data_IF_489361525744
#
_entry.id   IF_489361525744
#
_cell.length_a   1.000
_cell.length_b   1.000
_cell.length_c   1.000
_cell.angle_alpha   90.00
_cell.angle_beta   90.00
_cell.angle_gamma   90.00
#
_symmetry.space_group_name_H-M   'P 1'
#
loop_
_entity.id
_entity.type
_entity.pdbx_description
1 polymer ?
#
# COMPACT_ATOMS: atom_id res chain seq x y z
N UNK A 1 65.77 9.03 -23.38
CA UNK A 1 64.77 8.65 -24.37
C UNK A 1 64.35 6.67 -24.29
N UNK A 2 63.21 6.33 -23.43
CA UNK A 2 61.59 6.56 -24.03
C UNK A 2 61.19 6.81 -25.34
N UNK A 3 60.57 5.64 -26.02
CA UNK A 3 59.44 4.93 -26.02
C UNK A 3 59.59 3.71 -26.85
N UNK A 4 58.45 2.46 -26.56
CA UNK A 4 57.93 2.09 -25.95
C UNK A 4 57.37 0.56 -25.95
N UNK A 5 57.40 -0.56 -25.34
CA UNK A 5 56.60 -1.81 -25.74
C UNK A 5 54.99 -1.83 -25.18
N UNK A 6 54.32 -2.11 -25.97
CA UNK A 6 52.97 -2.17 -25.41
C UNK A 6 52.60 -3.60 -24.73
N UNK A 7 52.91 -3.25 -23.04
CA UNK A 7 51.97 -4.25 -22.45
C UNK A 7 50.36 -4.06 -22.09
N UNK A 8 49.71 -4.75 -22.95
CA UNK A 8 48.18 -4.85 -22.24
C UNK A 8 48.29 -5.37 -20.65
N UNK A 9 48.25 -4.87 -19.89
CA UNK A 9 48.11 -5.18 -18.32
C UNK A 9 46.44 -5.64 -19.00
N UNK A 10 46.12 -6.51 -18.78
CA UNK A 10 44.41 -7.21 -17.99
C UNK A 10 44.54 -6.52 -16.64
N UNK A 11 44.35 -5.24 -16.35
CA UNK A 11 44.38 -5.06 -15.21
C UNK A 11 42.78 -5.51 -14.82
N UNK A 12 42.47 -6.50 -13.68
CA UNK A 12 40.99 -6.93 -13.48
C UNK A 12 40.93 -6.14 -12.71
N UNK A 13 39.31 -5.44 -13.54
CA UNK A 13 38.86 -4.42 -13.19
C UNK A 13 37.91 -4.32 -11.86
N UNK A 14 38.53 -3.49 -10.80
CA UNK A 14 38.43 -4.14 -9.26
C UNK A 14 37.20 -3.81 -8.83
N UNK A 15 36.21 -4.55 -7.78
CA UNK A 15 34.97 -4.24 -7.50
C UNK A 15 34.96 -2.51 -6.68
N UNK A 16 34.87 -1.72 -7.58
CA UNK A 16 34.22 -0.15 -6.69
C UNK A 16 33.00 0.46 -7.53
N UNK A 17 31.83 0.07 -7.98
CA UNK A 17 31.01 0.66 -8.25
C UNK A 17 29.69 0.13 -7.08
N UNK A 18 30.29 -0.39 -6.06
CA UNK A 18 29.30 -0.31 -4.72
C UNK A 18 29.45 1.52 -4.47
N UNK A 19 28.76 2.59 -5.13
CA UNK A 19 28.46 3.38 -5.02
C UNK A 19 27.46 3.70 -3.83
N UNK A 20 27.81 3.70 -2.87
CA UNK A 20 26.76 3.97 -1.93
C UNK A 20 25.82 5.29 -1.56
N UNK A 21 24.80 4.88 -2.87
CA UNK A 21 23.49 5.70 -3.20
C UNK A 21 23.28 5.91 -1.86
N UNK A 22 22.83 7.46 -0.82
CA UNK A 22 22.08 7.15 0.35
C UNK A 22 20.95 6.49 -0.08
N UNK A 23 20.87 5.32 0.92
CA UNK A 23 18.81 4.66 0.84
C UNK A 23 18.43 5.45 1.11
N UNK A 24 17.68 6.36 0.00
CA UNK A 24 16.40 6.97 0.60
C UNK A 24 15.48 6.22 1.04
N UNK A 25 15.55 5.67 2.27
CA UNK A 25 14.86 5.17 2.98
C UNK A 25 13.10 5.20 2.93
N UNK A 26 12.93 4.17 2.48
CA UNK A 26 11.42 3.72 2.77
C UNK A 26 10.66 5.02 3.31
N UNK A 27 9.59 5.89 2.63
CA UNK A 27 8.62 7.02 3.14
C UNK A 27 7.85 6.72 4.42
N UNK A 28 7.70 7.02 5.39
CA UNK A 28 6.58 6.72 6.50
C UNK A 28 5.41 7.37 6.25
N UNK A 29 4.58 7.19 6.57
CA UNK A 29 3.33 7.70 6.42
C UNK A 29 3.18 8.97 7.63
N UNK A 30 3.76 8.18 9.08
CA UNK A 30 4.03 9.00 10.07
C UNK A 30 5.67 9.54 10.26
N UNK A 31 6.25 10.52 9.92
CA UNK A 31 7.79 10.07 10.27
C UNK A 31 8.13 10.04 11.64
N UNK A 32 8.00 10.07 12.54
CA UNK A 32 8.20 10.12 13.68
C UNK A 32 7.24 9.77 14.52
N UNK A 33 7.08 7.94 14.07
CA UNK A 33 5.61 7.00 15.04
C UNK A 33 6.30 7.03 16.52
N UNK A 34 4.70 6.82 17.06
CA UNK A 34 4.94 6.84 18.32
C UNK A 34 4.72 5.03 18.26
N UNK A 35 5.02 4.71 19.79
CA UNK A 35 4.98 3.54 19.98
C UNK A 35 3.75 2.99 20.01
N UNK A 36 3.47 1.71 19.83
CA UNK A 36 1.93 1.46 19.71
C UNK A 36 1.34 0.40 20.85
N UNK A 37 0.40 0.35 21.15
CA UNK A 37 -0.13 -0.14 22.17
C UNK A 37 -1.15 -1.12 21.37
N UNK A 38 -0.99 -2.21 20.05
CA UNK A 38 -1.45 -3.10 19.43
C UNK A 38 -1.17 -4.81 20.15
N UNK A 39 -2.42 -5.19 20.44
CA UNK A 39 -2.57 -6.22 20.88
C UNK A 39 -2.46 -7.35 19.85
N UNK A 40 -2.13 -8.79 20.06
CA UNK A 40 -2.21 -9.82 19.10
C UNK A 40 -3.85 -10.09 18.74
N UNK A 41 -4.07 -10.43 17.67
CA UNK A 41 -5.29 -10.25 17.11
C UNK A 41 -5.09 -11.63 16.46
N UNK A 42 -4.69 -12.62 15.99
CA UNK A 42 -4.64 -14.12 15.50
C UNK A 42 -5.96 -14.77 15.72
N UNK A 43 -6.46 -14.83 16.55
CA UNK A 43 -7.63 -15.44 17.18
C UNK A 43 -8.79 -15.37 16.41
N UNK A 44 -9.14 -13.34 16.50
CA UNK A 44 -9.77 -13.20 15.34
C UNK A 44 -10.20 -13.23 14.34
N UNK A 45 -11.28 -13.69 13.26
CA UNK A 45 -11.52 -14.04 12.16
C UNK A 45 -13.14 -12.91 11.90
N UNK A 46 -13.12 -12.45 10.82
CA UNK A 46 -14.53 -12.03 10.31
C UNK A 46 -14.51 -11.00 11.11
N UNK A 47 -13.49 -10.37 11.14
CA UNK A 47 -13.52 -8.50 11.58
C UNK A 47 -14.44 -7.61 10.52
N UNK A 48 -14.19 -7.91 9.42
CA UNK A 48 -14.74 -7.23 8.63
C UNK A 48 -16.25 -7.03 8.39
N UNK A 49 -16.67 -5.70 8.32
CA UNK A 49 -18.15 -5.48 8.45
C UNK A 49 -18.55 -5.51 7.07
N UNK A 50 -19.65 -6.35 6.59
CA UNK A 50 -20.21 -6.70 4.92
C UNK A 50 -21.11 -5.64 4.77
N UNK A 51 -20.76 -5.35 3.06
CA UNK A 51 -21.72 -4.24 2.46
C UNK A 51 -22.81 -4.21 2.95
N UNK A 52 -23.57 -5.61 3.33
CA UNK A 52 -25.06 -5.55 3.48
C UNK A 52 -25.29 -4.94 4.74
N UNK A 53 -24.39 -4.76 6.06
CA UNK A 53 -24.41 -4.45 7.37
C UNK A 53 -24.22 -3.25 7.43
N UNK A 54 -23.27 -2.59 6.76
CA UNK A 54 -23.42 -1.29 6.27
C UNK A 54 -24.41 -0.94 6.15
N UNK A 55 -25.20 -0.96 4.91
CA UNK A 55 -26.13 -0.65 4.71
C UNK A 55 -27.18 -0.79 5.32
N UNK A 56 -27.59 -2.09 6.06
CA UNK A 56 -28.68 -2.21 7.22
C UNK A 56 -28.95 -0.77 8.17
N UNK A 57 -27.39 -0.55 8.24
CA UNK A 57 -27.40 0.21 9.36
C UNK A 57 -27.33 2.17 8.69
N UNK A 58 -26.84 2.22 8.13
CA UNK A 58 -27.40 3.65 7.16
C UNK A 58 -28.58 3.52 6.74
N UNK A 59 -29.32 2.77 6.70
CA UNK A 59 -30.59 2.58 6.19
C UNK A 59 -31.55 3.08 7.89
N UNK A 60 -30.85 2.99 8.85
CA UNK A 60 -32.20 3.70 9.85
C UNK A 60 -31.70 5.38 9.83
N UNK A 61 -30.98 5.81 9.04
CA UNK A 61 -31.11 8.17 8.96
C UNK A 61 -32.47 7.85 8.56
N UNK A 62 -33.20 8.51 8.41
CA UNK A 62 -34.29 8.89 8.04
C UNK A 62 -33.66 9.73 6.90
N UNK A 63 -33.52 10.39 5.88
CA UNK A 63 -32.80 11.50 5.26
C UNK A 63 -33.52 12.13 4.41
N UNK A 64 -33.84 13.22 5.37
CA UNK A 64 -34.59 14.26 5.30
C UNK A 64 -33.21 15.45 5.27
N UNK A 65 -34.18 17.01 4.92
CA UNK A 65 -33.03 17.79 4.41
C UNK A 65 -32.05 17.94 5.38
N UNK A 66 -32.00 17.94 6.90
CA UNK A 66 -30.92 17.97 7.46
C UNK A 66 -30.11 16.88 7.74
N UNK A 67 -30.22 15.53 7.96
CA UNK A 67 -29.41 14.54 7.95
C UNK A 67 -28.90 13.82 5.97
N UNK A 68 -29.74 14.53 5.37
CA UNK A 68 -29.42 13.31 3.87
C UNK A 68 -27.84 13.98 3.50
N UNK A 69 -27.03 15.10 3.85
CA UNK A 69 -25.90 15.51 3.45
C UNK A 69 -24.60 14.90 4.50
N UNK A 70 -25.20 14.88 5.41
CA UNK A 70 -23.84 14.29 6.85
C UNK A 70 -24.06 12.75 6.52
N UNK A 71 -24.93 12.08 6.13
CA UNK A 71 -25.00 10.89 5.52
C UNK A 71 -24.57 10.26 4.62
N UNK A 72 -24.58 11.04 3.48
CA UNK A 72 -23.96 11.23 2.31
C UNK A 72 -22.20 11.21 2.32
N UNK A 73 -21.41 12.00 3.51
CA UNK A 73 -20.44 12.28 3.76
C UNK A 73 -19.97 11.44 4.53
N UNK A 74 -21.03 10.49 5.65
CA UNK A 74 -20.23 9.58 6.58
C UNK A 74 -20.28 8.06 5.71
N UNK A 75 -21.12 8.03 4.42
CA UNK A 75 -21.28 6.87 3.17
C UNK A 75 -19.69 7.20 2.50
N UNK A 76 -19.30 8.21 2.29
CA UNK A 76 -17.89 8.60 1.26
C UNK A 76 -17.25 8.57 2.89
N UNK A 77 -17.00 8.43 4.07
CA UNK A 77 -15.61 8.25 4.46
C UNK A 77 -15.51 6.92 4.85
N UNK A 78 -16.80 5.87 5.21
CA UNK A 78 -16.65 4.77 5.01
C UNK A 78 -15.88 3.79 4.17
N UNK A 79 -16.76 4.42 2.67
CA UNK A 79 -15.51 4.19 1.72
C UNK A 79 -14.30 4.52 1.52
N UNK A 80 -13.97 5.45 1.99
CA UNK A 80 -12.21 6.01 1.85
C UNK A 80 -11.60 5.07 3.44
N UNK A 81 -12.14 4.67 4.15
CA UNK A 81 -11.76 3.85 5.76
C UNK A 81 -11.56 2.28 4.60
N UNK A 82 -12.39 1.79 3.90
CA UNK A 82 -12.87 0.44 3.37
C UNK A 82 -11.37 0.65 2.57
N UNK A 83 -11.18 1.52 1.71
CA UNK A 83 -9.74 1.33 0.57
C UNK A 83 -8.45 1.89 1.59
N UNK A 84 -8.33 2.67 2.45
CA UNK A 84 -7.59 2.64 3.54
C UNK A 84 -6.87 1.08 4.08
N UNK A 85 -8.25 0.68 4.92
CA UNK A 85 -7.65 -0.74 5.35
C UNK A 85 -7.14 -1.42 4.26
N UNK A 86 -7.82 -1.90 3.31
CA UNK A 86 -7.26 -2.88 2.34
C UNK A 86 -5.75 -2.68 1.97
N UNK A 87 -5.92 -1.44 1.51
CA UNK A 87 -4.31 -0.65 1.03
C UNK A 87 -3.18 -1.45 1.95
N UNK A 88 -3.46 -1.06 3.99
CA UNK A 88 -2.61 -1.70 4.37
C UNK A 88 -2.16 -3.08 4.37
N UNK A 89 -3.44 -3.82 4.46
CA UNK A 89 -3.64 -5.33 4.10
C UNK A 89 -2.94 -5.80 3.12
N UNK A 90 -2.93 -5.50 2.30
CA UNK A 90 -2.34 -5.70 0.67
C UNK A 90 -1.17 -5.06 0.42
N UNK A 91 -0.34 -4.17 0.16
CA UNK A 91 0.85 -3.82 0.04
C UNK A 91 1.81 -4.01 1.03
N UNK A 92 1.56 -3.83 2.56
CA UNK A 92 2.35 -4.36 3.65
C UNK A 92 2.28 -5.74 4.17
N UNK A 93 1.76 -6.68 3.18
CA UNK A 93 1.70 -8.24 3.55
C UNK A 93 3.30 -8.69 4.02
N UNK A 94 4.40 -8.27 3.98
CA UNK A 94 5.49 -8.53 4.35
C UNK A 94 5.66 -7.89 5.96
N UNK A 95 5.01 -7.33 6.01
CA UNK A 95 5.19 -6.63 8.19
C UNK A 95 4.22 -7.42 8.72
N UNK A 96 5.15 -7.80 9.64
CA UNK A 96 4.15 -9.33 10.47
C UNK A 96 2.98 -8.73 11.34
N UNK A 97 2.58 -7.08 11.45
CA UNK A 97 1.89 -6.48 12.12
C UNK A 97 0.77 -6.66 11.30
N UNK A 98 0.98 -6.43 9.71
CA UNK A 98 -0.06 -5.82 9.34
C UNK A 98 -1.67 -6.33 8.96
N UNK A 99 -2.01 -7.71 9.42
CA UNK A 99 -3.16 -8.37 9.70
C UNK A 99 -3.91 -8.13 10.96
N UNK A 100 -2.63 -7.51 12.30
CA UNK A 100 -3.17 -6.98 13.66
C UNK A 100 -3.83 -5.55 13.47
N UNK A 101 -3.29 -4.48 12.26
CA UNK A 101 -3.30 -2.83 12.05
C UNK A 101 -4.98 -3.22 11.59
N UNK A 102 -4.92 -3.88 10.42
CA UNK A 102 -6.46 -4.36 9.83
C UNK A 102 -7.22 -4.70 10.41
N UNK A 103 -7.12 -5.66 11.37
CA UNK A 103 -8.45 -6.44 12.52
C UNK A 103 -8.20 -5.14 13.58
N UNK A 104 -7.78 -4.20 13.81
CA UNK A 104 -8.19 -3.46 14.96
C UNK A 104 -8.69 -2.37 14.13
N UNK A 105 -8.64 -1.92 12.90
CA UNK A 105 -9.15 -0.87 12.70
C UNK A 105 -11.16 -1.59 12.32
N UNK A 106 -11.26 -2.62 11.76
CA UNK A 106 -12.08 -2.93 11.85
C UNK A 106 -13.23 -3.12 13.20
N UNK A 107 -11.88 -3.44 14.13
CA UNK A 107 -12.82 -3.76 15.54
C UNK A 107 -13.46 -2.46 15.98
N UNK A 108 -12.46 -1.05 15.50
CA UNK A 108 -12.75 0.27 16.14
C UNK A 108 -14.00 0.52 14.98
N UNK A 109 -14.00 0.72 14.14
CA UNK A 109 -15.06 0.58 13.14
C UNK A 109 -16.37 0.26 13.68
N UNK A 110 -16.45 -1.34 14.11
CA UNK A 110 -17.00 -1.53 15.07
C UNK A 110 -18.15 -1.11 15.93
N UNK A 111 -17.49 -0.25 16.74
CA UNK A 111 -17.32 0.27 18.02
C UNK A 111 -18.51 1.98 17.54
N UNK A 112 -17.97 2.52 16.32
CA UNK A 112 -18.62 3.26 15.80
C UNK A 112 -20.04 2.99 15.35
N UNK A 113 -20.22 1.85 14.36
CA UNK A 113 -21.05 1.89 13.85
C UNK A 113 -22.14 1.25 14.99
N UNK A 114 -21.92 0.57 15.94
CA UNK A 114 -23.06 0.66 17.15
C UNK A 114 -23.58 1.86 17.84
N UNK A 115 -22.64 3.30 17.83
CA UNK A 115 -23.28 4.00 17.97
C UNK A 115 -23.99 4.66 17.01
N UNK A 116 -23.34 4.70 15.50
CA UNK A 116 -24.36 5.15 14.81
C UNK A 116 -25.86 4.58 14.77
N UNK A 117 -26.26 2.79 15.27
CA UNK A 117 -26.94 1.92 15.50
C UNK A 117 -27.76 2.89 16.42
N UNK A 118 -27.22 3.66 17.46
CA UNK A 118 -28.12 4.14 18.79
C UNK A 118 -28.77 5.64 18.14
N UNK A 119 -27.80 6.41 17.64
CA UNK A 119 -28.05 7.56 17.53
C UNK A 119 -28.05 8.12 15.64
N UNK A 120 -28.77 7.03 14.78
CA UNK A 120 -28.73 7.14 13.47
C UNK A 120 -29.57 8.64 12.45
N UNK A 121 -30.17 9.34 13.59
CA UNK A 121 -30.94 10.63 12.89
C UNK A 121 -29.79 11.92 13.81
N UNK A 122 -28.99 11.86 14.93
CA UNK A 122 -27.99 12.94 15.20
C UNK A 122 -27.07 13.30 14.30
N UNK A 123 -27.50 14.19 13.87
CA UNK A 123 -26.34 14.80 12.96
C UNK A 123 -24.78 15.44 13.37
N UNK A 124 -24.78 15.67 14.96
CA UNK A 124 -23.68 15.93 15.26
C UNK A 124 -23.02 14.96 15.89
N UNK A 125 -23.61 13.76 16.14
CA UNK A 125 -23.12 12.68 16.46
C UNK A 125 -22.25 11.86 15.10
N UNK A 126 -23.13 12.01 14.31
CA UNK A 126 -22.95 11.37 13.16
C UNK A 126 -21.14 12.13 12.07
N UNK A 127 -20.92 13.55 12.62
CA UNK A 127 -19.96 14.26 12.14
C UNK A 127 -18.87 13.73 13.28
N UNK A 128 -19.38 13.51 14.45
CA UNK A 128 -18.39 13.19 15.15
C UNK A 128 -17.94 11.64 14.93
N UNK A 129 -18.67 10.69 14.38
CA UNK A 129 -18.67 9.41 13.52
C UNK A 129 -17.69 9.69 12.66
N UNK A 130 -17.99 10.24 11.47
CA UNK A 130 -16.54 11.12 10.72
C UNK A 130 -15.22 10.87 10.97
N UNK A 131 -15.12 11.99 12.32
CA UNK A 131 -13.95 12.47 12.81
C UNK A 131 -13.21 11.25 13.26
N UNK A 132 -14.00 10.52 13.84
CA UNK A 132 -13.54 9.23 14.56
C UNK A 132 -13.02 7.55 13.40
N UNK A 133 -13.43 7.96 12.66
CA UNK A 133 -13.31 7.19 11.50
C UNK A 133 -11.47 7.98 10.68
N UNK A 134 -11.30 8.80 10.74
CA UNK A 134 -10.19 9.90 10.38
C UNK A 134 -9.43 9.47 11.18
N UNK A 135 -9.54 9.62 12.98
CA UNK A 135 -8.56 9.59 13.73
C UNK A 135 -8.58 7.70 13.87
N UNK A 136 -8.94 6.60 13.18
CA UNK A 136 -8.72 5.27 13.61
C UNK A 136 -7.62 5.23 12.33
N UNK A 137 -7.68 6.09 11.00
CA UNK A 137 -7.20 5.97 9.97
C UNK A 137 -5.54 6.28 10.94
N UNK A 138 -5.20 7.48 11.28
CA UNK A 138 -4.31 8.27 11.39
C UNK A 138 -3.38 7.21 12.50
N UNK A 139 -4.44 6.38 13.41
CA UNK A 139 -3.99 5.37 14.32
C UNK A 139 -3.10 4.23 13.75
N UNK A 140 -3.73 3.84 12.51
CA UNK A 140 -3.28 2.77 11.80
C UNK A 140 -1.76 3.48 10.72
N UNK A 141 -1.99 4.67 10.90
CA UNK A 141 -1.37 5.41 9.99
C UNK A 141 0.65 5.18 10.83
N UNK A 142 0.25 5.18 11.99
CA UNK A 142 1.40 5.78 13.27
C UNK A 142 1.43 4.07 13.55
N UNK A 143 0.76 3.58 13.78
CA UNK A 143 1.00 2.10 14.27
C UNK A 143 2.02 1.38 13.11
N UNK A 144 1.53 1.37 11.53
CA UNK A 144 2.47 1.01 10.36
C UNK A 144 3.46 1.80 10.14
N UNK A 145 3.96 2.50 10.49
CA UNK A 145 5.01 3.55 10.38
C UNK A 145 6.19 3.47 11.40
N UNK A 146 5.38 2.89 12.51
CA UNK A 146 6.38 2.28 13.75
C UNK A 146 6.83 0.71 13.13
N UNK A 147 6.10 -0.43 13.00
CA UNK A 147 6.75 -1.16 12.54
C UNK A 147 7.57 -1.61 11.33
N UNK A 148 7.37 -0.65 10.55
CA UNK A 148 8.34 -0.10 9.31
C UNK A 148 9.31 0.28 9.56
N UNK A 149 9.17 1.20 10.75
CA UNK A 149 10.72 1.39 11.56
C UNK A 149 11.74 0.78 11.83
N UNK A 150 10.67 -0.27 12.56
CA UNK A 150 11.89 -1.50 13.16
C UNK A 150 12.39 -2.06 12.49
N UNK A 151 11.49 -2.43 10.89
CA UNK A 151 11.76 -3.51 10.08
C UNK A 151 12.89 -3.04 9.20
N UNK A 152 14.30 -2.70 9.33
CA UNK A 152 15.02 -2.46 8.20
C UNK A 152 15.39 -3.41 6.99
N UNK A 153 15.05 -4.60 6.91
CA UNK A 153 14.61 -5.95 5.95
C UNK A 153 13.23 -5.62 5.33
N UNK A 154 12.09 -5.61 6.09
CA UNK A 154 11.15 -5.03 5.04
C UNK A 154 11.34 -3.67 4.25
N UNK A 155 11.57 -2.53 4.93
CA UNK A 155 12.19 -1.45 4.10
C UNK A 155 13.21 -1.64 2.84
N UNK A 156 14.09 -2.68 3.38
CA UNK A 156 15.10 -3.06 2.10
C UNK A 156 14.93 -3.82 0.65
N UNK A 157 13.66 -4.20 1.29
CA UNK A 157 12.78 -5.15 -0.15
C UNK A 157 12.02 -4.07 -0.39
N UNK A 158 11.61 -3.40 0.20
CA UNK A 158 10.83 -2.58 -0.56
C UNK A 158 10.95 -1.36 -1.44
N UNK A 159 12.41 -0.70 -0.99
CA UNK A 159 13.04 -0.17 -1.98
C UNK A 159 13.72 -0.98 -2.95
N UNK A 160 13.55 -2.00 -2.60
CA UNK A 160 14.36 -2.71 -4.05
C UNK A 160 12.94 -2.93 -4.68
N UNK A 161 11.73 -3.67 -4.49
CA UNK A 161 10.48 -3.29 -4.90
C UNK A 161 10.46 -2.70 -6.06
N UNK A 162 10.69 -1.12 -5.60
CA UNK A 162 10.49 -0.03 -6.22
C UNK A 162 11.21 0.06 -7.42
N UNK A 163 12.41 -0.20 -6.98
CA UNK A 163 13.23 -0.15 -7.80
C UNK A 163 13.25 -0.83 -9.11
N UNK A 164 13.06 -2.34 -8.85
CA UNK A 164 12.35 -3.42 -9.92
C UNK A 164 11.04 -2.87 -10.41
N UNK A 165 10.50 -2.26 -9.90
CA UNK A 165 9.03 -1.37 -10.65
C UNK A 165 9.70 -0.29 -11.51
N UNK A 166 10.67 0.62 -11.18
CA UNK A 166 10.87 1.85 -12.50
C UNK A 166 11.58 1.11 -13.04
N UNK A 167 12.63 0.16 -13.04
CA UNK A 167 12.83 -0.96 -14.33
C UNK A 167 12.29 -1.20 -15.31
N UNK A 168 10.86 -1.77 -14.94
CA UNK A 168 9.85 -2.32 -15.98
C UNK A 168 8.72 -1.24 -16.00
N UNK A 169 8.77 -0.28 -15.46
CA UNK A 169 8.28 0.96 -16.25
C UNK A 169 8.88 1.28 -17.71
N UNK A 170 10.36 1.42 -17.48
CA UNK A 170 11.16 1.38 -18.68
C UNK A 170 10.57 0.57 -19.59
N UNK A 171 11.13 -0.64 -19.23
CA UNK A 171 10.48 -1.64 -20.36
C UNK A 171 9.53 -1.94 -20.79
N UNK A 172 8.25 -1.43 -20.51
CA UNK A 172 6.77 -1.30 -20.92
C UNK A 172 6.55 -0.37 -22.16
N UNK A 173 7.34 0.72 -22.00
CA UNK A 173 7.55 1.65 -23.27
C UNK A 173 7.64 0.87 -24.37
N UNK A 174 8.61 -0.32 -24.67
CA UNK A 174 8.73 -0.73 -25.94
C UNK A 174 7.65 -2.54 -26.44
N UNK A 175 7.36 -2.64 -24.86
CA UNK A 175 6.86 -4.46 -25.03
C UNK A 175 6.03 -4.23 -23.81
N UNK A 176 5.06 -3.43 -23.62
CA UNK A 176 3.47 -3.73 -22.88
C UNK A 176 2.91 -4.70 -22.79
N UNK A 177 2.16 -5.84 -22.11
CA UNK A 177 1.29 -6.33 -22.29
C UNK A 177 -0.15 -6.01 -22.35
N UNK A 178 -0.90 -6.60 -23.42
CA UNK A 178 -2.10 -6.37 -23.26
C UNK A 178 -3.10 -6.05 -22.29
N UNK A 179 -4.05 -5.30 -22.35
CA UNK A 179 -4.85 -4.83 -20.88
C UNK A 179 -6.17 -6.10 -20.92
N UNK A 180 -6.32 -6.78 -21.39
CA UNK A 180 -7.36 -8.10 -21.98
C UNK A 180 -6.01 -9.37 -21.83
N UNK A 181 -5.25 -9.22 -21.21
CA UNK A 181 -4.08 -10.69 -21.14
C UNK A 181 -4.03 -10.47 -19.46
N UNK A 182 -5.04 -11.38 -19.12
CA UNK A 182 -5.25 -11.49 -17.45
C UNK A 182 -3.88 -11.99 -16.58
N UNK A 183 -3.10 -12.64 -18.09
CA UNK A 183 -1.60 -13.27 -17.31
C UNK A 183 -0.24 -12.23 -17.53
N UNK A 184 -0.75 -11.37 -18.51
CA UNK A 184 0.38 -10.24 -18.80
C UNK A 184 1.13 -9.68 -17.75
N UNK A 185 0.58 -9.36 -16.41
CA UNK A 185 1.01 -9.00 -15.38
C UNK A 185 2.48 -9.70 -15.10
N UNK A 186 1.82 -11.22 -15.01
CA UNK A 186 2.59 -12.04 -13.95
C UNK A 186 3.91 -12.70 -14.82
N UNK A 187 3.25 -12.59 -16.23
CA UNK A 187 4.28 -13.31 -17.10
C UNK A 187 5.44 -12.03 -17.42
N UNK A 188 5.02 -10.72 -17.31
CA UNK A 188 5.99 -9.49 -17.18
C UNK A 188 7.14 -9.66 -16.34
N UNK A 189 6.63 -9.84 -14.89
CA UNK A 189 7.47 -10.44 -13.79
C UNK A 189 8.05 -11.55 -13.49
N UNK A 190 7.83 -12.46 -14.66
CA UNK A 190 9.11 -13.93 -14.69
C UNK A 190 9.89 -13.43 -15.58
N UNK A 191 9.22 -12.79 -16.95
CA UNK A 191 10.25 -12.58 -18.08
C UNK A 191 11.70 -11.72 -17.08
N UNK A 192 11.13 -10.36 -16.91
CA UNK A 192 11.80 -9.53 -16.31
C UNK A 192 13.07 -9.96 -14.76
N UNK A 193 12.40 -10.51 -14.17
CA UNK A 193 13.13 -10.59 -13.05
C UNK A 193 12.53 -12.21 -12.05
N UNK A 194 11.99 -13.11 -13.22
CA UNK A 194 12.12 -14.55 -12.27
C UNK A 194 13.26 -15.29 -11.96
N UNK A 195 14.63 -14.22 -12.33
CA UNK A 195 15.66 -15.02 -12.17
C UNK A 195 15.91 -14.79 -10.63
N UNK A 196 15.72 -13.60 -9.95
CA UNK A 196 16.25 -12.90 -8.83
C UNK A 196 15.31 -14.07 -7.46
N UNK A 197 16.08 -14.02 -6.86
CA UNK A 197 16.19 -14.86 -5.46
C UNK A 197 14.62 -14.66 -4.76
N UNK A 198 14.53 -13.17 -4.29
CA UNK A 198 13.58 -12.26 -3.57
C UNK A 198 12.18 -12.53 -4.44
N UNK A 199 12.08 -12.47 -5.76
CA UNK A 199 11.02 -13.09 -6.50
C UNK A 199 10.80 -14.47 -6.69
N UNK A 200 11.67 -14.90 -6.58
CA UNK A 200 11.44 -16.48 -6.05
C UNK A 200 10.48 -16.73 -4.82
N UNK A 201 11.57 -16.19 -3.72
CA UNK A 201 11.29 -17.02 -2.57
C UNK A 201 10.40 -16.32 -1.59
N UNK A 202 9.98 -14.91 -1.91
CA UNK A 202 9.42 -14.15 -1.03
C UNK A 202 8.16 -13.86 -1.88
N UNK A 203 6.58 -14.55 -1.71
CA UNK A 203 5.55 -14.30 -1.91
C UNK A 203 5.26 -13.00 -2.26
N UNK A 204 5.32 -12.46 -1.09
CA UNK A 204 4.38 -10.97 -1.12
C UNK A 204 5.30 -10.05 -1.87
N UNK A 205 6.41 -9.89 -1.54
CA UNK A 205 7.40 -9.23 -2.74
C UNK A 205 6.95 -9.25 -3.95
N UNK A 206 6.59 -10.62 -4.40
CA UNK A 206 6.72 -11.17 -6.26
C UNK A 206 4.86 -10.64 -6.15
N UNK A 207 3.86 -10.87 -5.51
CA UNK A 207 2.57 -10.24 -5.30
C UNK A 207 2.70 -8.52 -5.65
N UNK A 208 3.68 -7.93 -4.77
CA UNK A 208 3.76 -6.20 -5.23
C UNK A 208 4.33 -6.38 -6.05
N UNK A 209 5.45 -6.45 -7.04
CA UNK A 209 5.81 -6.50 -8.76
C UNK A 209 5.12 -6.68 -9.66
N UNK A 210 3.77 -8.17 -9.15
CA UNK A 210 2.95 -8.03 -9.96
C UNK A 210 1.18 -6.82 -9.97
N UNK A 211 0.97 -6.56 -8.55
CA UNK A 211 0.74 -5.27 -9.11
C UNK A 211 1.28 -4.23 -9.64
N UNK A 212 2.82 -3.68 -9.22
CA UNK A 212 3.21 -2.90 -10.06
C UNK A 212 3.18 -3.14 -11.35
N UNK A 213 2.89 -4.50 -12.18
CA UNK A 213 2.86 -4.46 -13.53
C UNK A 213 1.57 -4.44 -14.31
N UNK A 214 0.65 -4.03 -12.94
CA UNK A 214 -0.78 -3.46 -13.68
C UNK A 214 -0.97 -2.18 -13.35
N UNK A 215 -0.33 -2.27 -12.63
CA UNK A 215 -0.58 -0.22 -12.19
C UNK A 215 0.21 0.18 -13.37
N UNK A 216 1.29 -0.26 -14.02
CA UNK A 216 2.10 0.16 -15.13
C UNK A 216 0.92 0.10 -16.38
N UNK A 217 0.49 -1.07 -16.33
CA UNK A 217 -0.46 -1.28 -17.56
C UNK A 217 -1.13 -0.52 -17.96
N UNK A 218 -2.00 -0.26 -16.62
CA UNK A 218 -2.87 1.12 -16.63
C UNK A 218 -2.57 2.19 -17.23
N UNK A 219 -1.50 2.59 -16.45
CA UNK A 219 -0.72 4.36 -16.59
C UNK A 219 -0.27 4.32 -18.42
N UNK A 220 0.18 3.39 -18.50
CA UNK A 220 0.36 3.68 -20.32
C UNK A 220 -0.76 3.24 -21.15
N UNK A 221 -1.92 2.93 -20.48
CA UNK A 221 -3.14 3.13 -21.26
C UNK A 221 -3.39 4.27 -21.72
N UNK A 222 -4.06 4.65 -20.44
CA UNK A 222 -4.55 6.40 -20.08
C UNK A 222 -3.55 7.13 -18.73
N UNK A 223 -2.19 7.80 -19.36
CA UNK A 223 -1.14 8.36 -18.78
C UNK A 223 -1.83 9.55 -18.52
N UNK A 224 -2.55 10.45 -19.04
CA UNK A 224 -3.26 11.51 -18.58
C UNK A 224 -4.44 11.76 -17.15
N UNK A 225 -4.89 10.46 -17.09
CA UNK A 225 -5.32 10.52 -16.38
C UNK A 225 -5.22 9.71 -15.13
N UNK A 226 -4.02 8.51 -15.21
CA UNK A 226 -3.83 7.68 -14.10
C UNK A 226 -3.39 8.97 -13.31
N UNK A 227 -3.70 8.48 -11.58
CA UNK A 227 -3.88 9.18 -10.41
C UNK A 227 -2.95 7.84 -9.39
N UNK A 228 -1.73 7.97 -9.08
CA UNK A 228 -1.30 7.00 -7.90
C UNK A 228 -1.74 7.34 -6.57
N UNK A 229 -2.54 6.49 -6.31
CA UNK A 229 -3.61 6.58 -5.44
C UNK A 229 -3.11 5.74 -3.71
N UNK A 230 -2.69 4.69 -3.98
CA UNK A 230 -1.38 3.64 -2.87
C UNK A 230 -0.11 4.61 -2.87
N UNK A 231 0.55 3.83 -1.67
CA UNK A 231 1.92 4.62 -1.22
C UNK A 231 3.14 3.66 -2.47
N UNK A 232 2.42 2.50 -2.40
CA UNK A 232 3.86 1.79 -3.66
C UNK A 232 3.37 2.34 -5.35
N UNK A 233 2.42 2.74 -5.47
CA UNK A 233 1.88 3.78 -6.42
C UNK A 233 2.65 4.51 -6.15
N UNK A 234 2.54 5.43 -5.67
CA UNK A 234 3.17 7.06 -5.32
C UNK A 234 4.50 6.29 -5.31
N UNK A 235 5.33 5.64 -4.43
CA UNK A 235 6.82 5.63 -4.67
C UNK A 235 7.57 4.61 -6.75
N UNK A 236 6.42 4.10 -7.25
CA UNK A 236 7.12 4.08 -8.82
C UNK A 236 6.62 5.01 -9.62
N UNK A 237 5.89 6.28 -8.98
CA UNK A 237 5.53 7.42 -10.45
C UNK A 237 6.13 8.74 -9.48
N UNK A 238 6.39 9.11 -8.70
CA UNK A 238 7.26 9.93 -8.06
C UNK A 238 8.25 9.69 -8.52
#
# INVERSE_FOLDING_TARGET
MKNRKLLIAFATAGASFLGTMPLVSMKLRVPNPKRPNLPSLKAVKNEVVTLNELDKIIRLTNENDKTKEVIAQFRSKLNEFYQHAFNILEEYEGIEKHDDIFKMMFLKLKVVLDIQRKEPNNVEQIKRNINILDDIMKSADNELSYFVSQDLKFQALWDKAVLLSKTMKAEFKTSRPSTVDPYGPVNSVEKFFGADEDVKTIKWFKSLLIRAANYLIHYYDAPEVFQPKTDFEKAIFE
#
